data_IF_463916410685
#
_entry.id   IF_463916410685
#
_cell.length_a   1.000
_cell.length_b   1.000
_cell.length_c   1.000
_cell.angle_alpha   90.00
_cell.angle_beta   90.00
_cell.angle_gamma   90.00
#
_symmetry.space_group_name_H-M   'P 1'
#
loop_
_entity.id
_entity.type
_entity.pdbx_description
1 polymer ?
#
# COMPACT_ATOMS: atom_id res chain seq x y z
N UNK A 1 -1.65 -9.95 20.44
CA UNK A 1 -0.60 -9.40 20.35
C UNK A 1 -0.64 -8.27 20.93
N UNK A 2 0.43 -7.74 22.14
CA UNK A 2 -0.08 -6.60 22.80
C UNK A 2 0.12 -5.46 21.01
N UNK A 3 -0.56 -4.22 21.90
CA UNK A 3 -0.12 -3.09 20.92
C UNK A 3 1.08 -2.35 21.32
N UNK A 4 1.73 -2.31 20.33
CA UNK A 4 2.79 -1.26 20.22
C UNK A 4 2.98 -0.68 18.95
N UNK A 5 2.72 0.88 19.46
CA UNK A 5 2.79 1.57 18.47
C UNK A 5 3.97 2.28 17.30
N UNK A 6 5.11 1.75 18.20
CA UNK A 6 6.25 2.10 17.46
C UNK A 6 6.66 0.99 16.28
N UNK A 7 6.56 -0.11 16.83
CA UNK A 7 6.41 -1.09 16.13
C UNK A 7 5.45 -1.35 15.16
N UNK A 8 4.60 -0.85 15.58
CA UNK A 8 3.45 -0.75 13.92
C UNK A 8 3.44 0.43 13.10
N UNK A 9 4.08 1.40 13.35
CA UNK A 9 4.44 2.50 12.34
C UNK A 9 5.70 1.98 11.66
N UNK A 10 6.50 1.30 12.27
CA UNK A 10 8.16 1.08 11.75
C UNK A 10 7.82 -0.11 10.61
N UNK A 11 6.77 -1.65 11.29
CA UNK A 11 6.55 -2.17 10.05
C UNK A 11 5.48 -1.82 9.11
N UNK A 12 4.38 -1.12 9.39
CA UNK A 12 3.53 -0.35 8.21
C UNK A 12 4.50 0.55 7.36
N UNK A 13 5.55 1.19 7.85
CA UNK A 13 6.36 1.75 6.83
C UNK A 13 7.62 0.86 5.67
N UNK A 14 7.82 0.10 6.69
CA UNK A 14 8.69 -1.11 5.88
C UNK A 14 7.57 -1.77 4.81
N UNK A 15 6.87 -1.90 5.55
CA UNK A 15 5.73 -3.02 4.36
C UNK A 15 5.26 -2.46 3.29
N UNK A 16 5.06 -0.95 3.41
CA UNK A 16 4.52 -0.31 2.30
C UNK A 16 5.89 -0.03 1.21
N UNK A 17 7.02 0.19 1.84
CA UNK A 17 8.01 0.43 1.14
C UNK A 17 8.75 -1.42 0.47
N UNK A 18 8.49 -2.02 1.20
CA UNK A 18 8.45 -3.56 0.02
C UNK A 18 7.91 -3.45 -1.01
N UNK A 19 6.61 -2.98 -0.98
CA UNK A 19 5.35 -3.33 -1.79
C UNK A 19 5.55 -2.54 -2.85
N UNK A 20 6.30 -0.99 -2.56
CA UNK A 20 6.63 0.04 -3.35
C UNK A 20 7.94 -1.20 -4.33
N UNK A 21 8.85 -1.11 -3.71
CA UNK A 21 10.06 -2.04 -4.47
C UNK A 21 9.74 -3.08 -5.07
N UNK A 22 8.99 -3.75 -4.76
CA UNK A 22 8.52 -4.74 -5.58
C UNK A 22 7.82 -4.27 -7.05
N UNK A 23 7.38 -3.60 -6.59
CA UNK A 23 6.37 -3.16 -8.27
C UNK A 23 7.89 -2.22 -9.07
N UNK A 24 8.99 -1.60 -8.52
CA UNK A 24 10.09 -1.44 -9.09
C UNK A 24 10.67 -2.18 -9.70
N UNK A 25 11.20 -3.27 -9.03
CA UNK A 25 11.50 -4.00 -9.72
C UNK A 25 10.94 -5.05 -10.74
N UNK A 26 9.99 -5.20 -10.74
CA UNK A 26 8.72 -5.92 -11.71
C UNK A 26 8.85 -4.70 -13.17
N UNK A 27 9.22 -3.39 -12.57
CA UNK A 27 9.11 -2.43 -14.18
C UNK A 27 10.99 -2.54 -14.40
N UNK A 28 11.85 -3.10 -13.65
CA UNK A 28 13.07 -3.17 -14.37
C UNK A 28 13.24 -4.54 -14.87
N UNK A 29 12.68 -4.94 -14.26
CA UNK A 29 12.43 -6.70 -14.86
C UNK A 29 11.89 -6.28 -16.38
N UNK A 30 11.26 -5.20 -16.63
CA UNK A 30 10.79 -5.02 -18.22
C UNK A 30 9.11 -5.33 -17.98
N UNK A 31 8.20 -5.81 -17.13
CA UNK A 31 6.92 -5.48 -16.94
C UNK A 31 6.64 -4.06 -16.95
N UNK A 32 6.06 -4.32 -18.32
CA UNK A 32 5.04 -2.65 -18.32
C UNK A 32 3.88 -2.37 -17.84
N UNK A 33 3.78 -1.74 -16.41
CA UNK A 33 2.91 -1.52 -15.61
C UNK A 33 2.34 0.23 -16.29
N UNK A 34 1.50 0.37 -16.31
CA UNK A 34 1.11 1.59 -17.08
C UNK A 34 0.59 2.28 -15.53
N UNK A 35 0.15 1.67 -14.44
CA UNK A 35 -0.03 2.87 -13.07
C UNK A 35 1.29 3.36 -12.79
N UNK A 36 1.33 4.43 -12.22
CA UNK A 36 2.63 4.84 -11.38
C UNK A 36 2.16 5.75 -10.50
N UNK A 37 1.67 4.75 -9.26
CA UNK A 37 1.39 5.41 -7.78
C UNK A 37 2.06 6.23 -7.52
N UNK A 38 3.35 6.29 -7.60
CA UNK A 38 3.96 7.44 -6.87
C UNK A 38 3.77 8.56 -7.53
N UNK A 39 3.80 8.28 -8.65
CA UNK A 39 3.91 9.42 -9.64
C UNK A 39 1.86 10.31 -9.46
N UNK A 40 1.25 9.46 -9.43
CA UNK A 40 -0.01 9.84 -9.01
C UNK A 40 -0.90 10.68 -7.58
N UNK A 41 -0.05 9.88 -6.80
CA UNK A 41 0.41 10.58 -5.53
C UNK A 41 0.95 12.12 -5.30
N UNK A 42 1.93 11.97 -5.81
CA UNK A 42 3.16 13.47 -5.97
C UNK A 42 1.85 14.06 -6.82
N UNK A 43 1.42 13.96 -8.20
CA UNK A 43 0.29 14.79 -8.87
C UNK A 43 -1.05 15.88 -7.97
N UNK A 44 -1.44 14.61 -7.16
CA UNK A 44 -2.72 15.77 -6.53
C UNK A 44 -1.87 16.49 -5.58
N UNK A 45 -0.50 16.52 -5.68
CA UNK A 45 0.19 17.57 -4.92
C UNK A 45 0.08 18.63 -5.43
N UNK A 46 -0.23 18.67 -6.89
CA UNK A 46 0.94 19.24 -8.13
C UNK A 46 2.01 19.67 -8.33
N UNK A 47 2.64 18.55 -7.78
CA UNK A 47 4.24 18.11 -8.23
C UNK A 47 4.01 17.27 -9.35
N UNK A 48 5.34 17.64 -10.27
CA UNK A 48 5.54 17.18 -11.84
C UNK A 48 6.94 16.44 -11.11
N UNK A 49 7.31 15.60 -12.19
CA UNK A 49 8.80 15.09 -12.56
C UNK A 49 9.27 13.92 -11.71
N UNK A 50 10.62 14.46 -11.16
CA UNK A 50 11.10 13.78 -9.79
C UNK A 50 10.15 14.20 -8.59
N UNK A 51 10.32 15.53 -8.29
CA UNK A 51 9.34 15.80 -7.24
C UNK A 51 8.31 14.95 -6.29
N UNK A 52 7.67 14.95 -7.69
CA UNK A 52 5.78 14.21 -7.77
C UNK A 52 6.14 12.83 -7.13
N UNK A 53 7.29 12.03 -7.59
CA UNK A 53 8.01 10.55 -7.59
C UNK A 53 8.26 10.42 -5.79
N UNK A 54 8.94 11.44 -5.12
CA UNK A 54 9.90 11.92 -3.87
C UNK A 54 8.49 11.87 -3.07
N UNK A 55 7.51 12.92 -3.42
CA UNK A 55 6.22 13.58 -2.56
C UNK A 55 5.11 11.80 -2.64
N UNK A 56 5.09 11.40 -3.75
CA UNK A 56 4.13 10.33 -3.81
C UNK A 56 4.73 8.96 -3.29
N UNK A 57 6.32 8.76 -3.11
CA UNK A 57 6.86 7.76 -1.88
C UNK A 57 6.57 7.90 -0.56
N UNK A 58 6.70 9.79 -0.10
CA UNK A 58 6.52 9.71 1.46
C UNK A 58 5.22 9.42 1.76
N UNK A 59 3.95 10.22 1.23
CA UNK A 59 2.67 10.33 1.21
C UNK A 59 2.35 8.38 1.35
N UNK A 60 2.92 7.11 0.60
CA UNK A 60 2.59 6.11 0.24
C UNK A 60 2.99 5.61 1.62
N UNK A 61 4.52 5.95 1.88
CA UNK A 61 4.95 5.44 3.13
C UNK A 61 4.17 5.56 4.50
N UNK A 62 4.48 7.00 4.44
CA UNK A 62 3.56 7.45 5.63
C UNK A 62 2.40 7.05 5.93
N UNK A 63 0.89 7.17 4.89
CA UNK A 63 0.05 6.44 5.05
C UNK A 63 -0.07 4.75 5.24
N UNK A 64 1.06 4.18 4.47
CA UNK A 64 1.50 2.27 4.99
C UNK A 64 1.47 2.59 6.38
N UNK A 65 2.65 3.37 6.90
CA UNK A 65 2.56 3.40 8.60
C UNK A 65 1.25 3.65 9.07
N UNK A 66 0.27 4.56 8.91
CA UNK A 66 -1.15 4.88 9.25
C UNK A 66 -1.62 3.53 9.39
N UNK A 67 -1.90 2.87 8.20
CA UNK A 67 -2.27 1.91 8.19
C UNK A 67 -1.76 0.78 8.56
N UNK A 68 -0.52 0.76 9.26
CA UNK A 68 0.22 -0.28 9.93
C UNK A 68 -0.82 -0.61 11.45
N UNK A 69 -0.14 0.90 11.94
CA UNK A 69 -1.01 1.76 13.11
C UNK A 69 -2.59 1.31 13.37
N UNK A 70 -3.58 0.94 12.26
CA UNK A 70 -5.07 0.45 12.56
C UNK A 70 -4.58 -0.67 12.57
N UNK A 71 -4.14 -1.83 12.03
CA UNK A 71 -3.86 -3.38 11.83
C UNK A 71 -3.95 -3.45 12.66
N UNK A 72 -2.42 -3.36 14.00
CA UNK A 72 -2.07 -3.58 15.33
C UNK A 72 -3.10 -3.10 15.90
N UNK A 73 -3.63 -1.96 16.20
CA UNK A 73 -4.86 -1.24 16.71
C UNK A 73 -6.08 -2.58 16.79
N UNK A 74 -6.50 -3.16 15.42
CA UNK A 74 -7.80 -3.94 15.39
C UNK A 74 -7.44 -5.55 15.66
N UNK A 75 -5.83 -5.58 15.41
CA UNK A 75 -5.48 -7.14 15.76
C UNK A 75 -5.44 -7.36 17.20
N UNK A 76 -4.99 -5.90 17.70
CA UNK A 76 -5.13 -6.38 19.59
C UNK A 76 -6.24 -6.58 20.17
N UNK A 77 -7.42 -5.63 19.26
CA UNK A 77 -8.76 -5.75 20.26
C UNK A 77 -9.02 -6.85 19.36
N UNK A 78 -8.86 -7.75 18.77
CA UNK A 78 -9.56 -8.98 18.18
C UNK A 78 -9.06 -10.19 19.07
N UNK A 79 -7.39 -10.02 19.97
CA UNK A 79 -6.89 -10.64 20.61
C UNK A 79 -6.40 -12.08 19.59
N UNK A 80 -5.67 -11.41 18.47
CA UNK A 80 -4.91 -12.00 17.40
C UNK A 80 -3.80 -12.65 18.12
N UNK A 81 -3.95 -13.85 18.32
CA UNK A 81 -2.28 -14.43 19.65
C UNK A 81 -1.86 -15.91 18.38
N UNK A 82 -2.63 -16.22 16.97
CA UNK A 82 -1.97 -17.30 16.11
C UNK A 82 -2.36 -17.01 14.79
N UNK A 83 -1.41 -18.10 13.94
CA UNK A 83 -1.63 -17.97 12.14
C UNK A 83 -1.56 -16.96 11.90
N UNK A 84 -0.50 -16.23 11.90
CA UNK A 84 0.19 -14.67 11.76
C UNK A 84 -0.04 -14.57 10.01
N UNK A 85 0.32 -15.46 9.26
CA UNK A 85 0.26 -15.50 7.94
C UNK A 85 -1.42 -15.34 7.48
N UNK A 86 -2.33 -16.00 8.19
CA UNK A 86 -3.96 -15.76 7.64
C UNK A 86 -4.06 -14.50 8.24
N UNK A 87 -3.87 -14.36 9.04
CA UNK A 87 -4.13 -12.77 9.94
C UNK A 87 -3.40 -12.33 8.78
N UNK A 88 -2.00 -11.74 8.56
CA UNK A 88 -1.74 -10.94 7.26
C UNK A 88 -2.72 -11.11 5.82
N UNK A 89 -2.77 -12.08 5.84
CA UNK A 89 -3.59 -12.22 4.31
C UNK A 89 -4.99 -11.49 4.42
N UNK A 90 -5.62 -11.63 5.68
CA UNK A 90 -6.78 -10.99 6.01
C UNK A 90 -6.77 -9.28 5.81
N UNK A 91 -5.70 -9.15 6.64
CA UNK A 91 -5.23 -7.15 7.16
C UNK A 91 -5.39 -7.00 5.16
N UNK A 92 -3.99 -7.90 4.71
CA UNK A 92 -3.43 -7.28 3.43
C UNK A 92 -4.66 -7.19 2.16
N UNK A 93 -5.92 -8.30 2.18
CA UNK A 93 -6.96 -8.41 1.51
C UNK A 93 -7.96 -7.32 1.73
N UNK A 94 -8.33 -6.91 3.13
CA UNK A 94 -8.84 -5.60 3.76
C UNK A 94 -7.62 -4.02 3.42
N UNK A 95 -6.43 -4.41 2.96
CA UNK A 95 -6.04 -3.14 2.44
C UNK A 95 -6.58 -3.14 1.40
N UNK A 96 -6.06 -3.91 0.49
CA UNK A 96 -6.58 -4.56 -1.34
C UNK A 96 -8.01 -4.01 -1.13
N UNK A 97 -8.85 -3.81 -0.70
CA UNK A 97 -10.19 -3.40 -0.61
C UNK A 97 -10.56 -2.30 -0.35
N UNK A 98 -9.55 -1.79 0.18
CA UNK A 98 -10.11 -0.22 0.47
C UNK A 98 -9.53 0.44 -0.08
N UNK A 99 -7.99 0.17 -0.52
CA UNK A 99 -7.09 0.91 -1.24
C UNK A 99 -7.88 0.85 -2.99
N UNK A 100 -8.63 -0.42 -3.12
CA UNK A 100 -9.23 -0.50 -4.46
C UNK A 100 -10.38 0.64 -4.78
N UNK A 101 -11.04 0.55 -3.65
CA UNK A 101 -12.24 1.17 -3.93
C UNK A 101 -11.67 2.70 -4.26
N UNK A 102 -10.81 3.02 -3.14
CA UNK A 102 -10.47 4.42 -2.88
C UNK A 102 -9.71 4.56 -4.30
N UNK A 103 -9.05 3.86 -5.11
CA UNK A 103 -8.81 4.31 -6.45
C UNK A 103 -9.67 5.05 -7.61
N UNK A 104 -11.14 3.92 -7.35
CA UNK A 104 -12.37 4.94 -7.81
C UNK A 104 -12.36 6.48 -7.82
N UNK A 105 -12.12 7.16 -6.41
CA UNK A 105 -12.41 8.71 -6.19
C UNK A 105 -11.15 8.86 -6.29
N UNK A 106 -10.38 8.56 -6.76
CA UNK A 106 -9.07 9.46 -6.99
C UNK A 106 -8.78 10.51 -7.61
N UNK A 107 -9.68 10.47 -9.47
CA UNK A 107 -9.82 11.62 -10.13
C UNK A 107 -10.42 12.87 -9.56
N UNK A 108 -11.46 12.85 -8.21
CA UNK A 108 -12.09 13.48 -7.61
C UNK A 108 -10.98 14.62 -7.39
N UNK A 109 -9.83 13.95 -6.70
CA UNK A 109 -9.10 15.27 -5.58
C UNK A 109 -7.91 15.84 -6.92
N UNK A 110 -7.77 15.04 -8.45
CA UNK A 110 -7.39 15.90 -9.56
C UNK A 110 -8.39 15.76 -10.57
N UNK A 111 -8.87 16.87 -11.05
CA UNK A 111 -10.33 17.01 -11.90
C UNK A 111 -9.22 16.95 -13.55
N UNK A 112 -8.24 17.29 -13.35
CA UNK A 112 -7.25 17.42 -14.35
C UNK A 112 -6.53 16.36 -14.32
N UNK A 113 -6.31 15.04 -13.70
CA UNK A 113 -6.05 13.87 -14.06
C UNK A 113 -6.56 13.47 -15.33
N UNK A 114 -5.78 12.93 -16.26
CA UNK A 114 -5.85 12.51 -17.82
C UNK A 114 -6.55 11.37 -17.74
N UNK A 115 -7.47 11.14 -18.76
CA UNK A 115 -8.40 10.02 -18.69
C UNK A 115 -7.33 8.57 -18.42
N UNK A 116 -6.38 8.62 -19.30
CA UNK A 116 -5.55 7.45 -19.04
C UNK A 116 -4.75 7.15 -17.88
N UNK A 117 -4.83 8.18 -17.19
CA UNK A 117 -4.34 7.67 -15.61
C UNK A 117 -4.89 8.22 -14.38
N UNK A 118 -6.55 7.73 -14.87
CA UNK A 118 -7.48 7.56 -13.95
C UNK A 118 -7.55 5.89 -13.71
N UNK A 119 -7.40 5.74 -12.43
CA UNK A 119 -7.07 3.99 -12.10
C UNK A 119 -8.40 3.40 -12.20
N UNK A 120 -9.54 4.28 -11.54
CA UNK A 120 -10.64 3.21 -11.67
C UNK A 120 -10.76 2.27 -10.54
N UNK A 121 -12.13 1.67 -10.00
CA UNK A 121 -11.76 0.67 -8.89
C UNK A 121 -10.62 -0.62 -8.77
N UNK A 122 -10.23 -0.73 -7.84
CA UNK A 122 -8.96 -1.89 -7.96
C UNK A 122 -8.06 -1.63 -9.70
N UNK A 123 -7.83 -0.33 -9.77
CA UNK A 123 -7.00 -0.28 -10.58
C UNK A 123 -7.52 -0.32 -12.03
N UNK A 124 -8.59 -0.99 -12.57
CA UNK A 124 -9.11 -2.00 -13.95
C UNK A 124 -8.68 -1.13 -14.57
N UNK A 125 -8.65 0.13 -14.74
CA UNK A 125 -8.65 0.90 -16.40
C UNK A 125 -7.08 0.99 -16.92
N UNK A 126 -6.45 0.64 -15.40
CA UNK A 126 -5.35 0.35 -16.34
C UNK A 126 -4.92 -1.01 -16.81
N UNK A 127 -5.47 -1.94 -17.23
CA UNK A 127 -5.23 -3.47 -17.32
C UNK A 127 -4.88 -4.23 -16.25
N UNK A 128 -5.26 -5.44 -17.00
CA UNK A 128 -5.00 -7.32 -15.93
C UNK A 128 -3.73 -7.43 -15.12
N UNK A 129 -2.78 -6.99 -15.73
CA UNK A 129 -0.74 -6.92 -14.84
C UNK A 129 -1.14 -5.72 -14.14
N UNK A 130 -1.73 -4.59 -14.13
CA UNK A 130 -1.70 -3.45 -13.24
C UNK A 130 -2.46 -4.25 -11.72
N UNK A 131 -3.72 -4.66 -12.07
CA UNK A 131 -4.63 -5.19 -10.96
C UNK A 131 -3.93 -6.69 -10.22
N UNK A 132 -3.16 -7.71 -10.86
CA UNK A 132 -2.44 -8.33 -10.36
C UNK A 132 -1.54 -7.95 -9.39
N UNK A 133 -0.58 -7.32 -10.02
CA UNK A 133 0.27 -6.20 -9.18
C UNK A 133 0.02 -5.66 -8.00
N UNK A 134 -1.25 -4.92 -8.37
CA UNK A 134 -1.58 -3.93 -7.15
C UNK A 134 -2.35 -4.88 -6.36
N UNK A 135 -2.85 -6.41 -6.81
CA UNK A 135 -3.62 -7.59 -5.80
C UNK A 135 -2.50 -7.90 -4.89
N UNK A 136 -1.64 -8.51 -5.45
CA UNK A 136 -0.29 -9.53 -4.72
C UNK A 136 0.28 -8.40 -4.17
N UNK A 137 0.47 -7.03 -4.34
CA UNK A 137 1.13 -5.74 -3.52
C UNK A 137 0.47 -5.48 -2.31
N UNK A 138 -0.70 -5.75 -1.88
CA UNK A 138 -1.86 -5.51 -0.84
C UNK A 138 -1.76 -6.93 -0.19
N UNK A 139 -1.79 -8.02 -0.71
CA UNK A 139 -1.24 -8.89 0.45
C UNK A 139 0.30 -9.48 0.47
N UNK A 140 0.87 -9.36 -0.06
CA UNK A 140 2.54 -8.93 0.48
C UNK A 140 2.67 -7.79 1.20
N UNK A 141 2.02 -6.29 1.53
CA UNK A 141 1.91 -5.59 2.38
C UNK A 141 1.61 -6.05 3.67
N UNK A 142 0.41 -6.95 3.82
CA UNK A 142 -0.08 -7.45 4.74
C UNK A 142 0.58 -8.38 5.46
N UNK A 143 1.32 -8.91 4.79
CA UNK A 143 2.07 -10.50 5.59
C UNK A 143 3.21 -9.99 5.90
N UNK A 144 3.85 -9.02 5.37
CA UNK A 144 4.93 -8.66 5.29
C UNK A 144 5.09 -7.40 6.78
N UNK A 145 3.57 -7.18 6.93
CA UNK A 145 3.50 -5.85 8.12
C UNK A 145 3.36 -6.86 9.30
N UNK A 146 2.70 -8.16 9.03
CA UNK A 146 2.51 -8.67 10.86
C UNK A 146 3.88 -9.89 11.04
N UNK A 147 4.52 -9.79 9.94
CA UNK A 147 5.67 -10.55 10.54
C UNK A 147 6.64 -9.74 10.83
N UNK A 148 6.82 -8.39 10.62
CA UNK A 148 7.55 -7.37 10.73
C UNK A 148 7.35 -6.64 12.15
N UNK A 149 6.07 -6.76 12.15
CA UNK A 149 5.24 -6.44 13.93
C UNK A 149 5.37 -6.84 14.77
N UNK A 150 5.34 -8.56 14.34
CA UNK A 150 5.95 -9.25 15.70
C UNK A 150 7.25 -9.54 16.28
N UNK A 151 8.62 -9.70 15.16
CA UNK A 151 9.62 -9.77 15.05
C UNK A 151 9.75 -7.93 16.24
N UNK A 152 9.52 -6.97 15.64
CA UNK A 152 9.77 -5.45 16.36
C UNK A 152 9.13 -5.38 17.86
N UNK A 153 7.87 -5.86 17.77
CA UNK A 153 7.23 -5.86 19.31
C UNK A 153 7.70 -6.83 20.02
N UNK A 154 8.29 -7.82 19.53
CA UNK A 154 9.42 -8.86 20.75
C UNK A 154 10.53 -8.59 21.09
N UNK A 155 11.21 -7.36 20.65
CA UNK A 155 12.31 -7.02 21.20
C UNK A 155 12.57 -5.96 22.05
#
# INVERSE_FOLDING_TARGET
MPFDPVAALTAGAVAGLLMTLMRASLGLAGLRLRLHVLRLWGHLLGLRGIPARIAGLVIHVVGSAAIGLAYAAAFAALGIADNVPVWGLIGGAAHWAIAGVFMAVVPAFDPDLPLGERPGAFVVNHGARDVVVFTIGHLMYGLAFTFLYLLLASS
#
